data_IF_919263244768
#
_entry.id   IF_919263244768
#
_cell.length_a   1.000
_cell.length_b   1.000
_cell.length_c   1.000
_cell.angle_alpha   90.00
_cell.angle_beta   90.00
_cell.angle_gamma   90.00
#
_symmetry.space_group_name_H-M   'P 1'
#
loop_
_entity.id
_entity.type
_entity.pdbx_description
1 polymer ?
#
# COMPACT_ATOMS: atom_id res chain seq x y z
N UNK A 1 -11.20 -5.69 11.17
CA UNK A 1 -10.26 -4.68 9.80
C UNK A 1 -9.00 -3.84 10.67
N UNK A 2 -7.95 -4.08 10.82
CA UNK A 2 -7.25 -3.48 11.25
C UNK A 2 -6.54 -2.14 10.74
N UNK A 3 -7.22 -1.33 11.16
CA UNK A 3 -7.33 0.23 10.84
C UNK A 3 -5.74 0.54 10.54
N UNK A 4 -4.77 1.36 9.63
CA UNK A 4 -3.69 1.94 9.17
C UNK A 4 -3.52 3.01 10.40
N UNK A 5 -2.36 2.44 11.18
CA UNK A 5 -2.17 3.86 11.92
C UNK A 5 -1.23 4.38 11.61
N UNK A 6 -0.79 4.92 10.17
CA UNK A 6 0.30 5.21 9.79
C UNK A 6 -0.05 7.00 9.17
N UNK A 7 0.65 8.06 8.86
CA UNK A 7 0.39 9.06 8.24
C UNK A 7 -0.40 9.14 7.67
N UNK A 8 -1.44 9.81 7.16
CA UNK A 8 -2.44 10.04 5.86
C UNK A 8 -1.38 10.17 4.90
N UNK A 9 -2.28 9.52 3.84
CA UNK A 9 -0.87 9.73 2.69
C UNK A 9 -1.11 11.46 2.39
N UNK A 10 -2.49 12.32 2.57
CA UNK A 10 -1.97 13.65 2.58
C UNK A 10 -1.01 14.13 3.11
N UNK A 11 -0.49 14.03 4.73
CA UNK A 11 0.21 14.80 5.45
C UNK A 11 1.79 14.04 4.62
N UNK A 12 2.01 12.40 3.95
CA UNK A 12 3.26 12.05 3.61
C UNK A 12 3.18 12.87 2.23
N UNK A 13 2.67 13.05 1.39
CA UNK A 13 2.53 14.09 0.12
C UNK A 13 2.99 15.50 0.64
N UNK A 14 2.12 16.16 1.39
CA UNK A 14 2.33 17.40 2.16
C UNK A 14 4.26 17.58 2.37
N UNK A 15 4.84 16.55 3.58
CA UNK A 15 5.61 16.67 4.01
C UNK A 15 6.70 16.83 2.85
N UNK A 16 6.16 15.64 2.05
CA UNK A 16 7.57 15.37 0.77
C UNK A 16 7.51 16.36 -0.27
N UNK A 17 6.55 17.32 -0.50
CA UNK A 17 6.61 18.67 -1.32
C UNK A 17 7.32 19.41 -0.40
N UNK A 18 6.96 19.77 0.91
CA UNK A 18 8.00 20.67 1.49
C UNK A 18 9.45 20.47 1.56
N UNK A 19 9.64 19.32 1.93
CA UNK A 19 10.82 19.20 1.67
C UNK A 19 11.52 19.43 0.42
N UNK A 20 10.99 18.62 -1.15
CA UNK A 20 11.47 18.98 -2.17
C UNK A 20 11.34 20.49 -2.46
N UNK A 21 10.44 21.13 -1.86
CA UNK A 21 10.65 23.12 -1.95
C UNK A 21 11.54 23.60 -1.67
N UNK A 22 11.52 23.35 0.03
CA UNK A 22 13.02 24.13 0.89
C UNK A 22 14.30 23.67 0.09
N UNK A 23 14.14 22.46 -0.70
CA UNK A 23 15.62 21.92 -0.49
C UNK A 23 15.83 22.02 -2.37
N UNK A 24 15.08 22.75 -3.10
CA UNK A 24 15.33 22.71 -4.35
C UNK A 24 14.91 24.22 -4.73
N UNK A 25 14.32 25.18 -3.96
CA UNK A 25 13.75 26.81 -4.54
C UNK A 25 15.04 27.16 -4.27
N UNK A 26 15.81 27.45 -4.95
CA UNK A 26 17.38 28.36 -4.73
C UNK A 26 17.16 29.57 -5.58
N UNK A 27 16.38 29.47 -6.53
CA UNK A 27 16.79 31.38 -6.87
C UNK A 27 17.25 30.65 -8.34
N UNK A 28 18.02 29.99 -8.42
CA UNK A 28 18.18 29.45 -10.07
C UNK A 28 17.72 28.18 -10.56
N UNK A 29 16.65 28.00 -10.19
CA UNK A 29 15.87 26.90 -10.98
C UNK A 29 14.83 27.63 -11.51
N UNK A 30 14.16 27.00 -12.50
CA UNK A 30 12.94 27.49 -12.87
C UNK A 30 11.98 27.06 -12.48
N UNK A 31 10.77 27.91 -12.30
CA UNK A 31 9.32 27.45 -12.05
C UNK A 31 8.72 26.02 -12.64
N UNK A 32 9.14 26.27 -13.33
CA UNK A 32 9.04 24.97 -14.64
C UNK A 32 9.80 23.56 -14.46
N UNK A 33 10.92 23.60 -14.03
CA UNK A 33 11.97 22.65 -13.73
C UNK A 33 11.56 22.16 -12.19
N UNK A 34 11.43 23.33 -11.42
CA UNK A 34 11.10 22.95 -9.99
C UNK A 34 9.73 22.31 -9.91
N UNK A 35 8.19 22.44 -10.69
CA UNK A 35 7.39 21.24 -10.44
C UNK A 35 7.64 20.78 -11.52
N UNK A 36 8.04 20.06 -12.55
CA UNK A 36 8.71 18.90 -12.96
C UNK A 36 9.07 17.73 -12.27
N UNK A 37 9.85 18.37 -11.34
CA UNK A 37 10.72 17.73 -10.34
C UNK A 37 9.59 16.94 -9.01
N UNK A 38 9.04 18.47 -8.71
CA UNK A 38 7.30 17.85 -7.85
C UNK A 38 6.53 16.93 -8.33
N UNK A 39 6.22 17.12 -9.66
CA UNK A 39 5.32 15.83 -10.22
C UNK A 39 6.00 14.73 -9.71
N UNK A 40 7.33 14.50 -10.27
CA UNK A 40 8.06 13.02 -9.99
C UNK A 40 8.18 12.74 -8.56
N UNK A 41 8.47 13.64 -7.75
CA UNK A 41 8.40 13.21 -6.20
C UNK A 41 6.89 12.90 -5.82
N UNK A 42 5.88 13.33 -6.26
CA UNK A 42 4.13 13.05 -6.33
C UNK A 42 4.23 11.95 -6.31
N UNK A 43 4.58 11.18 -7.59
CA UNK A 43 4.38 10.25 -8.04
C UNK A 43 5.27 9.12 -7.12
N UNK A 44 6.51 9.26 -7.03
CA UNK A 44 7.16 7.91 -5.86
C UNK A 44 6.53 7.91 -4.87
N UNK A 45 5.91 8.99 -4.40
CA UNK A 45 4.98 8.35 -2.39
C UNK A 45 3.48 7.94 -2.76
N UNK A 46 2.83 7.88 -4.42
CA UNK A 46 1.77 7.84 -4.38
C UNK A 46 2.02 5.53 -5.25
N UNK A 47 3.13 5.77 -5.31
CA UNK A 47 3.81 4.41 -6.37
C UNK A 47 3.94 3.57 -4.88
N UNK A 48 4.67 4.25 -3.67
CA UNK A 48 5.23 3.66 -2.27
C UNK A 48 4.32 3.61 -1.78
N UNK A 49 3.36 4.24 -1.86
CA UNK A 49 1.90 4.12 -0.79
C UNK A 49 1.21 3.01 -1.37
N UNK A 50 0.88 2.80 -2.60
CA UNK A 50 -0.28 1.67 -2.91
C UNK A 50 0.80 0.08 -3.27
N UNK A 51 1.74 0.94 -2.84
CA UNK A 51 2.67 -0.49 -3.03
C UNK A 51 2.43 -1.20 -1.73
N UNK A 52 2.44 -0.40 -0.70
CA UNK A 52 2.38 -0.79 1.07
C UNK A 52 1.46 -2.06 1.20
N UNK A 53 -0.02 -1.16 0.49
CA UNK A 53 -1.36 -1.92 0.46
C UNK A 53 -1.24 -3.44 -0.32
N UNK A 54 -0.83 -3.10 -1.54
CA UNK A 54 -0.62 -4.33 -2.52
C UNK A 54 0.38 -5.55 -1.60
N UNK A 55 1.37 -4.93 -0.69
CA UNK A 55 2.17 -5.72 -0.28
C UNK A 55 1.57 -6.72 0.69
N UNK A 56 0.87 -5.58 2.04
CA UNK A 56 -0.14 -6.43 3.07
C UNK A 56 -1.25 -7.31 2.17
N UNK A 57 -1.80 -6.80 1.46
CA UNK A 57 -2.53 -7.66 0.68
C UNK A 57 -2.46 -8.95 0.24
N UNK A 58 -1.44 -8.93 -0.36
CA UNK A 58 -0.71 -10.12 -1.00
C UNK A 58 -0.04 -11.13 0.12
N UNK A 59 0.38 -10.50 1.19
CA UNK A 59 0.80 -11.07 2.82
C UNK A 59 -0.13 -12.06 3.56
N UNK A 60 -1.48 -11.35 3.55
CA UNK A 60 -2.95 -12.26 3.82
C UNK A 60 -3.51 -13.27 2.74
N UNK A 61 -3.17 -13.01 1.93
CA UNK A 61 -3.78 -14.22 0.76
C UNK A 61 -3.16 -15.68 0.79
N UNK A 62 -2.26 -16.25 1.18
CA UNK A 62 -1.50 -17.61 1.58
C UNK A 62 -1.91 -18.12 2.90
N UNK A 63 -2.94 -16.68 3.51
CA UNK A 63 -3.38 -17.32 4.83
C UNK A 63 -4.71 -17.34 4.71
N UNK A 64 -5.17 -16.66 4.17
CA UNK A 64 -7.00 -17.13 3.51
C UNK A 64 -6.71 -18.31 3.10
N UNK A 65 -6.25 -18.68 2.14
CA UNK A 65 -5.65 -20.14 0.84
C UNK A 65 -5.87 -21.36 2.13
N UNK A 66 -5.16 -21.07 2.89
CA UNK A 66 -5.07 -22.35 4.02
C UNK A 66 -5.81 -22.70 4.83
N UNK A 67 -6.78 -21.39 5.30
CA UNK A 67 -7.69 -21.79 5.50
C UNK A 67 -8.91 -22.31 5.34
N UNK A 68 -8.91 -21.62 4.06
CA UNK A 68 -10.02 -22.48 3.13
C UNK A 68 -9.80 -23.78 2.42
N UNK A 69 -8.83 -24.02 2.69
CA UNK A 69 -8.05 -25.94 2.37
C UNK A 69 -8.70 -26.56 3.46
N UNK A 70 -8.47 -25.98 4.66
CA UNK A 70 -8.36 -26.56 6.04
C UNK A 70 -9.95 -26.76 6.25
N UNK A 71 -10.84 -25.63 5.67
CA UNK A 71 -12.03 -26.18 5.98
C UNK A 71 -13.05 -26.97 5.13
N UNK A 72 -12.41 -26.99 3.80
CA UNK A 72 -12.68 -27.91 2.87
C UNK A 72 -12.37 -28.80 3.12
N UNK A 73 -11.44 -29.34 3.88
CA UNK A 73 -11.11 -31.21 4.50
C UNK A 73 -11.91 -31.27 5.57
N UNK A 74 -12.26 -30.31 6.71
CA UNK A 74 -13.34 -30.31 7.18
C UNK A 74 -15.06 -30.65 7.03
N UNK A 75 -15.50 -30.31 5.77
CA UNK A 75 -16.34 -30.54 5.20
C UNK A 75 -16.92 -31.82 4.53
N UNK A 76 -15.78 -32.08 4.09
CA UNK A 76 -15.68 -33.46 3.37
C UNK A 76 -15.25 -34.47 4.11
N UNK A 77 -14.92 -34.41 5.36
CA UNK A 77 -15.11 -35.58 6.53
C UNK A 77 -16.24 -35.76 6.89
N UNK A 78 -16.58 -34.56 6.75
CA UNK A 78 -18.22 -34.38 7.96
C UNK A 78 -19.41 -35.01 6.86
N UNK A 79 -19.32 -34.63 5.58
CA UNK A 79 -20.30 -35.39 5.05
C UNK A 79 -19.87 -36.96 4.14
N UNK A 80 -18.38 -37.15 4.49
CA UNK A 80 -18.64 -38.77 4.49
C UNK A 80 -18.87 -39.71 5.30
N UNK A 81 -19.01 -38.93 6.42
CA UNK A 81 -19.24 -39.32 7.55
C UNK A 81 -20.66 -40.05 8.22
N UNK A 82 -21.66 -38.29 7.74
CA UNK A 82 -22.97 -38.32 7.48
C UNK A 82 -23.66 -39.07 6.61
N UNK A 83 -23.01 -39.91 5.40
CA UNK A 83 -23.76 -40.76 4.31
C UNK A 83 -23.27 -42.35 4.69
N UNK A 84 -22.59 -42.86 5.89
CA UNK A 84 -22.72 -43.84 5.91
C UNK A 84 -23.74 -44.12 7.41
#
# INVERSE_FOLDING_TARGET
MEAFHGPSLYDRIRDALDHHIIDNDTGDVSPATLWDAAKAVLRGELISYTATFKRAAKQRTPELEANLAAEKTHHKHQDTVRTL
#
